data_IF_309275799115
#
_entry.id   IF_309275799115
#
_cell.length_a   1.000
_cell.length_b   1.000
_cell.length_c   1.000
_cell.angle_alpha   90.00
_cell.angle_beta   90.00
_cell.angle_gamma   90.00
#
_symmetry.space_group_name_H-M   'P 1'
#
loop_
_entity.id
_entity.type
_entity.pdbx_description
1 polymer ?
#
# COMPACT_ATOMS: atom_id res chain seq x y z
N UNK A 1 59.95 12.54 13.70
CA UNK A 1 59.41 13.59 14.35
C UNK A 1 57.93 13.92 13.38
N UNK A 2 56.66 13.79 14.60
CA UNK A 2 56.02 14.23 14.66
C UNK A 2 54.82 14.96 13.55
N UNK A 3 53.95 13.93 14.15
CA UNK A 3 52.07 14.54 13.90
C UNK A 3 51.85 15.71 13.86
N UNK A 4 50.56 15.48 13.01
CA UNK A 4 49.06 15.89 13.91
C UNK A 4 48.34 15.83 12.23
N UNK A 5 47.21 15.28 13.25
CA UNK A 5 45.43 14.63 12.83
C UNK A 5 44.50 15.91 12.10
N UNK A 6 43.65 15.95 11.06
CA UNK A 6 42.31 16.56 11.47
C UNK A 6 41.84 17.18 9.84
N UNK A 7 40.84 16.68 9.44
CA UNK A 7 39.50 16.05 10.28
C UNK A 7 38.35 16.13 9.03
N UNK A 8 37.48 15.58 8.47
CA UNK A 8 35.82 15.44 7.55
C UNK A 8 35.58 15.98 7.04
N UNK A 9 35.43 15.52 5.42
CA UNK A 9 33.99 15.82 4.95
C UNK A 9 33.49 14.87 4.49
N UNK A 10 32.20 14.09 4.62
CA UNK A 10 31.30 13.28 4.23
C UNK A 10 31.38 12.60 2.65
N UNK A 11 30.73 11.45 3.55
CA UNK A 11 30.36 10.15 2.43
C UNK A 11 28.89 10.68 2.99
N UNK A 12 28.10 10.01 2.12
CA UNK A 12 26.67 9.10 2.35
C UNK A 12 25.51 9.98 1.23
N UNK A 13 25.42 8.95 -0.08
CA UNK A 13 24.96 9.27 -0.68
C UNK A 13 23.22 8.20 -0.45
N UNK A 14 22.08 9.61 -0.32
CA UNK A 14 20.86 8.57 -0.55
C UNK A 14 20.54 7.69 0.55
N UNK A 15 19.58 8.04 1.97
CA UNK A 15 18.20 7.46 1.69
C UNK A 15 17.12 8.20 1.43
N UNK A 16 16.37 8.23 0.62
CA UNK A 16 15.09 8.56 0.94
C UNK A 16 14.16 7.92 2.27
N UNK A 17 14.32 8.25 2.69
CA UNK A 17 13.04 7.67 4.38
C UNK A 17 11.69 7.34 4.13
N UNK A 18 11.36 7.16 2.97
CA UNK A 18 9.69 6.68 3.06
C UNK A 18 9.25 5.70 3.99
N UNK A 19 8.50 6.83 4.68
CA UNK A 19 7.90 6.72 6.22
C UNK A 19 6.85 5.57 5.43
N UNK A 20 6.78 4.42 5.84
CA UNK A 20 6.22 3.23 5.44
C UNK A 20 6.02 3.29 7.36
N UNK A 21 4.68 3.59 7.47
CA UNK A 21 3.81 3.32 8.50
C UNK A 21 3.21 1.90 8.60
N UNK A 22 4.02 1.19 8.67
CA UNK A 22 2.97 -0.73 8.79
C UNK A 22 2.13 -0.37 9.95
N UNK A 23 0.71 -0.82 9.13
CA UNK A 23 -0.79 -0.95 9.73
C UNK A 23 0.11 -1.69 11.43
N UNK A 24 -0.49 -1.74 12.49
CA UNK A 24 -0.32 -2.96 13.49
C UNK A 24 -0.70 -4.11 12.72
N UNK A 25 -0.08 -5.18 12.96
CA UNK A 25 -0.39 -6.44 12.76
C UNK A 25 -1.61 -6.80 13.54
N UNK A 26 -2.93 -6.07 12.99
CA UNK A 26 -4.22 -6.68 13.12
C UNK A 26 -4.33 -8.19 12.25
N UNK A 27 -5.30 -9.23 12.95
CA UNK A 27 -5.37 -10.47 11.63
C UNK A 27 -6.72 -9.68 10.75
N UNK A 28 -5.97 -9.18 9.64
CA UNK A 28 -7.29 -8.82 8.79
C UNK A 28 -7.91 -10.25 8.36
N UNK A 29 -9.00 -10.56 8.67
CA UNK A 29 -9.46 -11.48 8.08
C UNK A 29 -10.44 -10.92 6.16
N UNK A 30 -10.35 -9.75 6.53
CA UNK A 30 -10.37 -9.30 4.81
C UNK A 30 -9.10 -9.93 3.32
N UNK A 31 -9.82 -10.08 2.43
CA UNK A 31 -8.78 -10.03 1.28
C UNK A 31 -8.10 -8.78 0.89
N UNK A 32 -8.81 -7.49 0.85
CA UNK A 32 -8.70 -6.33 0.20
C UNK A 32 -9.15 -5.10 1.19
N UNK A 33 -8.22 -4.46 1.63
CA UNK A 33 -8.43 -3.34 2.66
C UNK A 33 -8.86 -2.26 1.64
N UNK A 34 -9.41 -1.05 1.66
CA UNK A 34 -9.66 0.25 1.44
C UNK A 34 -9.46 1.15 2.48
N UNK A 35 -8.57 2.07 2.70
CA UNK A 35 -7.88 2.73 3.60
C UNK A 35 -7.89 4.15 3.18
N UNK A 36 -8.78 5.33 3.93
CA UNK A 36 -8.75 6.84 3.35
C UNK A 36 -7.59 7.17 4.06
N UNK A 37 -7.27 7.84 3.07
CA UNK A 37 -5.68 8.40 3.46
C UNK A 37 -5.64 9.77 3.85
N UNK A 38 -6.94 10.69 3.00
CA UNK A 38 -7.48 11.85 3.25
C UNK A 38 -8.90 12.14 2.33
N UNK A 39 -8.91 13.44 1.49
CA UNK A 39 -10.24 13.81 1.44
C UNK A 39 -10.08 13.10 -0.36
N UNK A 40 -9.01 12.97 -0.77
CA UNK A 40 -9.44 12.93 -1.95
C UNK A 40 -8.65 11.59 -2.28
N UNK A 41 -7.88 10.88 -1.25
CA UNK A 41 -7.18 9.99 -1.62
C UNK A 41 -7.67 8.22 -0.77
N UNK A 42 -7.73 7.64 -1.78
CA UNK A 42 -7.97 6.12 -1.24
C UNK A 42 -6.69 5.16 -1.23
N UNK A 43 -6.09 4.59 -0.32
CA UNK A 43 -5.31 3.63 -0.50
C UNK A 43 -5.72 2.02 -0.68
N UNK A 44 -6.05 1.07 -1.40
CA UNK A 44 -6.70 -0.31 -1.91
C UNK A 44 -4.95 -1.57 -1.51
N UNK A 45 -5.60 -1.85 -0.52
CA UNK A 45 -4.24 -3.22 -0.27
C UNK A 45 -4.54 -4.77 -0.61
N UNK A 46 -4.54 -5.72 -1.06
CA UNK A 46 -4.27 -7.04 -1.28
C UNK A 46 -4.13 -7.29 -0.20
N UNK A 47 -4.46 -7.90 0.89
CA UNK A 47 -4.00 -8.51 2.12
C UNK A 47 -4.13 -10.03 1.78
N UNK A 48 -5.09 -10.45 1.29
CA UNK A 48 -4.69 -11.98 0.88
C UNK A 48 -3.97 -12.33 -0.27
N UNK A 49 -3.22 -13.51 -0.65
CA UNK A 49 -2.44 -14.31 -1.88
C UNK A 49 -3.82 -14.29 -2.83
N UNK A 50 -4.44 -14.56 -2.64
CA UNK A 50 -5.53 -14.95 -3.44
C UNK A 50 -6.19 -13.41 -4.25
N UNK A 51 -6.11 -12.28 -3.97
CA UNK A 51 -6.86 -10.67 -3.98
C UNK A 51 -5.38 -10.52 -4.27
N UNK A 52 -4.30 -10.64 -4.27
CA UNK A 52 -2.66 -10.03 -5.00
C UNK A 52 -2.76 -11.00 -5.83
N UNK A 53 -3.15 -12.04 -6.28
CA UNK A 53 -2.55 -12.89 -7.47
C UNK A 53 -3.90 -12.28 -8.63
N UNK A 54 -5.08 -12.21 -7.95
CA UNK A 54 -6.09 -11.31 -8.67
C UNK A 54 -5.64 -10.39 -9.43
N UNK A 55 -5.53 -8.96 -8.77
CA UNK A 55 -4.91 -8.25 -9.30
C UNK A 55 -3.90 -8.17 -10.01
N UNK A 56 -3.01 -8.95 -9.91
CA UNK A 56 -1.80 -8.92 -10.48
C UNK A 56 -2.33 -9.51 -12.18
N UNK A 57 -3.52 -10.36 -12.21
CA UNK A 57 -3.68 -10.67 -13.80
C UNK A 57 -4.77 -9.27 -14.27
N UNK A 58 -5.49 -8.95 -13.34
CA UNK A 58 -6.31 -7.92 -14.09
C UNK A 58 -5.77 -6.81 -14.92
N UNK A 59 -4.44 -6.15 -13.86
CA UNK A 59 -3.57 -5.11 -14.08
C UNK A 59 -3.04 -5.22 -15.51
N UNK A 60 -2.91 -3.99 -16.20
CA UNK A 60 -2.56 -4.41 -17.90
C UNK A 60 -1.26 -4.64 -17.57
N UNK A 61 -0.53 -4.46 -18.69
CA UNK A 61 1.00 -5.52 -18.64
C UNK A 61 1.98 -4.34 -18.42
N UNK A 62 1.20 -2.31 -18.50
CA UNK A 62 2.92 -1.67 -17.79
C UNK A 62 2.26 -1.71 -16.19
N UNK A 63 1.38 -1.87 -15.51
CA UNK A 63 1.33 -1.53 -14.12
C UNK A 63 1.39 -3.31 -13.41
N UNK A 64 1.55 -4.05 -14.04
CA UNK A 64 1.73 -5.67 -13.04
C UNK A 64 3.33 -5.19 -12.74
N UNK A 65 4.29 -5.31 -13.23
CA UNK A 65 5.64 -5.01 -12.43
C UNK A 65 5.86 -4.47 -11.87
N UNK A 66 5.09 -3.24 -11.50
CA UNK A 66 5.05 -2.11 -10.47
C UNK A 66 4.34 -2.43 -9.31
N UNK A 67 3.26 -3.15 -9.48
CA UNK A 67 1.97 -3.69 -8.17
C UNK A 67 3.07 -4.17 -7.17
N UNK A 68 2.86 -3.88 -5.93
CA UNK A 68 3.64 -4.15 -4.37
C UNK A 68 3.05 -4.73 -3.98
N UNK A 69 1.30 -4.82 -4.40
CA UNK A 69 0.14 -5.43 -3.63
C UNK A 69 -0.81 -4.36 -3.22
N UNK A 70 -0.60 -3.09 -3.13
CA UNK A 70 -0.97 -2.19 -2.64
C UNK A 70 -1.15 -0.56 -3.88
N UNK A 71 -2.18 -0.13 -4.04
CA UNK A 71 -2.02 1.09 -4.83
C UNK A 71 -3.19 2.67 -4.35
N UNK A 72 -2.94 3.98 -4.86
CA UNK A 72 -3.48 4.92 -4.24
C UNK A 72 -4.20 5.02 -5.77
N UNK A 73 -5.67 5.20 -5.09
CA UNK A 73 -6.91 5.44 -5.79
C UNK A 73 -8.02 6.61 -5.77
N UNK A 74 -8.24 7.28 -7.14
CA UNK A 74 -9.50 8.18 -6.18
C UNK A 74 -10.78 7.41 -6.11
N UNK A 75 -12.08 7.98 -5.32
CA UNK A 75 -12.90 7.51 -5.05
C UNK A 75 -13.43 6.53 -5.85
N UNK A 76 -13.99 7.24 -6.91
CA UNK A 76 -14.43 6.23 -8.35
C UNK A 76 -13.44 5.06 -8.96
N UNK A 77 -12.27 5.35 -9.50
CA UNK A 77 -11.30 4.10 -9.06
C UNK A 77 -11.24 2.72 -7.85
N UNK A 78 -11.84 3.56 -7.02
CA UNK A 78 -11.65 2.45 -5.71
C UNK A 78 -13.05 1.82 -5.89
N UNK A 79 -14.05 2.10 -5.54
CA UNK A 79 -15.50 1.86 -6.02
C UNK A 79 -15.59 1.07 -6.81
N UNK A 80 -15.30 1.36 -8.15
CA UNK A 80 -15.38 0.45 -8.82
C UNK A 80 -14.20 -0.54 -8.88
N UNK A 81 -12.98 -0.50 -8.20
CA UNK A 81 -12.23 -1.88 -8.27
C UNK A 81 -13.16 -3.12 -7.07
N UNK A 82 -13.36 -2.42 -5.56
CA UNK A 82 -14.04 -3.13 -4.66
C UNK A 82 -15.33 -3.85 -5.53
N UNK A 83 -15.89 -3.11 -5.98
CA UNK A 83 -17.38 -3.73 -6.97
C UNK A 83 -16.92 -5.19 -7.57
N UNK A 84 -15.34 -5.05 -8.26
CA UNK A 84 -15.46 -5.54 -9.37
C UNK A 84 -14.86 -6.87 -8.34
N UNK A 85 -13.94 -6.79 -7.46
CA UNK A 85 -13.33 -7.77 -6.15
C UNK A 85 -14.17 -8.54 -5.29
N UNK A 86 -15.97 -7.74 -5.07
CA UNK A 86 -16.86 -8.64 -4.55
C UNK A 86 -17.18 -9.32 -5.31
N UNK A 87 -17.45 -9.52 -6.47
CA UNK A 87 -18.04 -10.20 -7.57
C UNK A 87 -17.11 -11.39 -7.87
N UNK A 88 -15.61 -11.24 -7.48
CA UNK A 88 -15.10 -12.11 -7.64
C UNK A 88 -15.17 -13.38 -6.35
N UNK A 89 -15.81 -12.63 -5.25
CA UNK A 89 -16.00 -12.92 -4.04
C UNK A 89 -15.38 -12.98 -2.90
N UNK A 90 -14.42 -11.95 -2.79
CA UNK A 90 -13.34 -11.49 -2.23
C UNK A 90 -14.04 -10.57 -0.88
N UNK A 91 -13.81 -10.55 0.28
CA UNK A 91 -14.43 -10.09 1.27
C UNK A 91 -13.41 -8.19 1.60
N UNK A 92 -13.93 -7.63 1.58
CA UNK A 92 -13.73 -6.11 1.61
C UNK A 92 -13.64 -5.62 2.68
N UNK A 93 -12.28 -4.83 3.14
CA UNK A 93 -12.19 -3.75 5.01
C UNK A 93 -11.98 -2.70 4.37
N UNK A 94 -13.14 -1.86 4.90
CA UNK A 94 -12.74 -0.40 5.16
C UNK A 94 -12.19 -0.13 6.28
N UNK A 95 -11.14 0.52 6.42
CA UNK A 95 -10.79 1.81 7.27
C UNK A 95 -10.61 3.28 6.50
N UNK A 96 -11.77 3.97 7.53
CA UNK A 96 -11.80 5.01 7.30
C UNK A 96 -11.28 6.27 9.02
N UNK A 97 -10.89 7.52 8.36
CA UNK A 97 -10.45 8.11 9.61
C UNK A 97 -11.06 8.17 11.18
N UNK A 98 -12.32 7.61 11.08
CA UNK A 98 -12.81 7.01 12.40
C UNK A 98 -12.94 5.44 12.98
N UNK A 99 -12.52 4.41 12.38
CA UNK A 99 -12.33 3.38 12.79
C UNK A 99 -12.51 2.35 11.37
N UNK A 100 -12.98 0.88 11.46
CA UNK A 100 -12.66 -0.03 10.35
C UNK A 100 -13.94 -0.60 10.60
N UNK A 101 -14.13 -0.55 9.25
CA UNK A 101 -15.70 -1.82 9.05
C UNK A 101 -15.76 -2.26 8.04
N UNK A 102 -16.16 -3.84 8.16
CA UNK A 102 -15.90 -5.12 7.34
C UNK A 102 -17.30 -5.08 6.53
N UNK A 103 -17.20 -5.19 5.24
CA UNK A 103 -18.16 -5.42 4.40
C UNK A 103 -18.55 -6.72 3.35
#
# INVERSE_FOLDING_TARGET
MNHIVTSAKDKDGSAFAACTSLPPARRNEGDVLLERVDNDHWVVTMISPRALDWATRELCCPLRPCFAGSMRLDIMSADRLLKQARAQGFRTEFAGLGGMDVF
#
